data_IF_319313525171
#
_entry.id   IF_319313525171
#
_cell.length_a   1.000
_cell.length_b   1.000
_cell.length_c   1.000
_cell.angle_alpha   90.00
_cell.angle_beta   90.00
_cell.angle_gamma   90.00
#
_symmetry.space_group_name_H-M   'P 1'
#
loop_
_entity.id
_entity.type
_entity.pdbx_description
1 polymer ?
#
# COMPACT_ATOMS: atom_id res chain seq x y z
N UNK A 1 18.77 1.03 -22.31
CA UNK A 1 19.02 0.32 -20.87
C UNK A 1 18.56 0.22 -19.71
N UNK A 2 18.49 -0.42 -18.63
CA UNK A 2 17.68 -0.20 -17.09
C UNK A 2 18.13 1.43 -16.83
N UNK A 3 19.53 2.06 -16.77
CA UNK A 3 19.43 3.09 -16.49
C UNK A 3 18.87 4.59 -17.32
N UNK A 4 18.57 4.10 -18.76
CA UNK A 4 17.97 4.98 -19.38
C UNK A 4 16.28 4.77 -19.31
N UNK A 5 15.86 3.57 -19.01
CA UNK A 5 14.81 3.35 -18.60
C UNK A 5 14.59 3.84 -16.63
N UNK A 6 14.87 3.88 -16.11
CA UNK A 6 15.34 4.85 -14.47
C UNK A 6 15.12 6.34 -15.12
N UNK A 7 16.13 6.92 -16.00
CA UNK A 7 16.34 8.30 -16.22
C UNK A 7 15.01 8.84 -16.72
N UNK A 8 14.65 8.19 -17.97
CA UNK A 8 13.29 8.10 -18.40
C UNK A 8 11.85 8.01 -17.57
N UNK A 9 11.96 7.49 -16.21
CA UNK A 9 10.79 7.23 -15.56
C UNK A 9 10.15 8.54 -14.52
N UNK A 10 8.96 8.71 -14.70
CA UNK A 10 8.40 10.17 -14.36
C UNK A 10 8.49 9.42 -13.13
N UNK A 11 9.52 9.56 -11.94
CA UNK A 11 9.57 9.23 -10.25
C UNK A 11 8.95 10.07 -9.70
N UNK A 12 8.67 11.60 -9.89
CA UNK A 12 7.52 12.83 -9.17
C UNK A 12 6.43 12.30 -9.56
N UNK A 13 5.47 11.99 -10.59
CA UNK A 13 4.44 11.21 -10.78
C UNK A 13 3.89 10.01 -10.10
N UNK A 14 5.24 9.29 -9.37
CA UNK A 14 4.51 7.79 -8.72
C UNK A 14 3.81 8.34 -7.71
N UNK A 15 4.28 9.24 -6.83
CA UNK A 15 3.31 9.52 -5.65
C UNK A 15 1.46 10.14 -6.12
N UNK A 16 1.37 10.96 -6.52
CA UNK A 16 0.08 11.05 -7.44
C UNK A 16 -0.68 9.70 -8.26
N UNK A 17 0.15 8.99 -8.63
CA UNK A 17 -0.63 7.79 -9.42
C UNK A 17 -0.84 6.66 -8.05
N UNK A 18 0.02 6.59 -6.68
CA UNK A 18 -0.53 5.95 -5.57
C UNK A 18 -1.27 6.84 -4.98
N UNK A 19 -1.91 7.86 -4.96
CA UNK A 19 -3.07 8.22 -4.45
C UNK A 19 -4.08 8.14 -5.29
N UNK A 20 -4.13 8.22 -6.43
CA UNK A 20 -5.26 8.13 -7.65
C UNK A 20 -5.73 6.65 -7.21
N UNK A 21 -4.68 5.68 -7.05
CA UNK A 21 -5.23 3.91 -6.75
C UNK A 21 -5.56 3.62 -5.42
N UNK A 22 -5.19 4.53 -4.07
CA UNK A 22 -5.89 4.82 -2.72
C UNK A 22 -7.16 5.26 -2.71
N UNK A 23 -7.74 5.77 -4.19
CA UNK A 23 -8.80 6.68 -3.67
C UNK A 23 -9.94 5.75 -4.54
N UNK A 24 -9.16 5.62 -6.11
CA UNK A 24 -10.29 4.24 -6.46
C UNK A 24 -10.16 2.68 -5.81
N UNK A 25 -9.55 2.79 -5.23
CA UNK A 25 -9.68 0.88 -4.50
C UNK A 25 -10.91 0.88 -4.42
N UNK A 26 -11.28 1.42 -2.71
CA UNK A 26 -12.34 1.22 -1.78
C UNK A 26 -13.39 1.56 -2.97
N UNK A 27 -13.55 2.95 -3.55
CA UNK A 27 -14.85 3.07 -4.89
C UNK A 27 -15.17 1.54 -5.70
N UNK A 28 -14.04 1.22 -6.04
CA UNK A 28 -14.42 0.30 -6.80
C UNK A 28 -14.91 -1.19 -6.43
N UNK A 29 -14.39 -1.82 -5.33
CA UNK A 29 -14.80 -2.83 -4.36
C UNK A 29 -16.28 -2.25 -3.69
N UNK A 30 -16.51 -1.17 -3.64
CA UNK A 30 -18.16 -1.29 -3.00
C UNK A 30 -19.04 -1.18 -4.11
N UNK A 31 -18.65 -0.62 -6.11
CA UNK A 31 -19.30 -0.79 -6.49
C UNK A 31 -19.23 -2.39 -7.06
N UNK A 32 -18.21 -3.44 -6.90
CA UNK A 32 -18.19 -4.37 -7.30
C UNK A 32 -19.14 -5.08 -6.42
N UNK A 33 -18.66 -5.49 -5.40
CA UNK A 33 -20.23 -5.79 -4.14
C UNK A 33 -21.45 -5.65 -4.72
N UNK A 34 -21.99 -4.33 -4.39
CA UNK A 34 -22.99 -4.33 -4.61
C UNK A 34 -23.94 -4.56 -6.14
N UNK A 35 -22.81 -4.43 -7.00
CA UNK A 35 -22.83 -5.23 -8.79
C UNK A 35 -23.60 -6.69 -8.25
N UNK A 36 -23.07 -7.60 -7.54
CA UNK A 36 -23.11 -8.64 -7.03
C UNK A 36 -24.02 -9.06 -6.73
N UNK A 37 -24.32 -8.38 -5.52
CA UNK A 37 -25.99 -8.18 -4.71
C UNK A 37 -26.87 -8.36 -5.81
N UNK A 38 -26.43 -7.54 -6.40
CA UNK A 38 -27.90 -6.66 -7.43
C UNK A 38 -27.87 -7.96 -8.43
N UNK A 39 -27.08 -8.35 -8.83
CA UNK A 39 -27.01 -9.76 -9.65
C UNK A 39 -27.48 -10.84 -8.80
N UNK A 40 -27.12 -11.63 -7.60
CA UNK A 40 -28.11 -12.34 -7.00
C UNK A 40 -29.53 -12.02 -6.67
N UNK A 41 -29.78 -10.97 -6.25
CA UNK A 41 -31.59 -10.34 -6.17
C UNK A 41 -32.18 -10.58 -7.49
N UNK A 42 -31.82 -10.18 -8.45
CA UNK A 42 -32.16 -10.41 -9.88
C UNK A 42 -32.17 -11.80 -10.04
N UNK A 43 -31.38 -13.01 -9.78
CA UNK A 43 -31.49 -14.61 -10.00
C UNK A 43 -32.31 -15.08 -9.50
N UNK A 44 -32.54 -14.64 -8.13
CA UNK A 44 -33.01 -15.51 -6.79
C UNK A 44 -34.79 -15.06 -7.26
N UNK A 45 -35.06 -14.05 -7.37
CA UNK A 45 -36.45 -13.22 -7.85
C UNK A 45 -36.96 -13.75 -9.31
N UNK A 46 -36.26 -13.72 -10.10
CA UNK A 46 -36.65 -14.05 -11.73
C UNK A 46 -37.69 -15.41 -11.88
N UNK A 47 -37.64 -16.43 -10.95
CA UNK A 47 -38.47 -17.11 -11.08
C UNK A 47 -39.86 -17.14 -10.31
N UNK A 48 -39.63 -15.87 -8.96
CA UNK A 48 -40.33 -16.04 -8.17
C UNK A 48 -41.58 -14.52 -8.74
N UNK A 49 -41.21 -13.76 -9.64
CA UNK A 49 -41.79 -12.44 -10.11
C UNK A 49 -43.36 -12.54 -10.29
N UNK A 50 -43.56 -13.40 -10.81
CA UNK A 50 -45.38 -13.79 -10.63
C UNK A 50 -45.95 -14.02 -9.61
N UNK A 51 -45.38 -14.63 -8.29
CA UNK A 51 -46.00 -14.63 -7.21
C UNK A 51 -45.60 -14.04 -5.72
N UNK A 52 -44.57 -13.25 -6.10
CA UNK A 52 -44.27 -12.45 -5.59
C UNK A 52 -44.83 -10.80 -4.85
N UNK A 53 -44.98 -10.22 -3.86
CA UNK A 53 -45.14 -9.09 -3.57
C UNK A 53 -44.61 -8.14 -4.16
N UNK A 54 -44.50 -7.64 -4.99
CA UNK A 54 -44.24 -6.04 -5.85
C UNK A 54 -43.82 -5.23 -4.81
N UNK A 55 -44.21 -4.51 -3.57
CA UNK A 55 -44.16 -3.65 -2.95
C UNK A 55 -42.81 -4.32 -2.30
N UNK A 56 -43.06 -5.20 -1.82
CA UNK A 56 -41.47 -6.00 -0.78
C UNK A 56 -40.46 -5.78 -1.65
N UNK A 57 -40.52 -6.37 -3.29
CA UNK A 57 -39.75 -6.48 -3.83
C UNK A 57 -38.95 -5.49 -4.53
N UNK A 58 -39.53 -4.13 -4.63
CA UNK A 58 -39.29 -2.98 -4.95
C UNK A 58 -38.83 -2.20 -3.83
N UNK A 59 -39.31 -2.39 -2.49
CA UNK A 59 -38.26 -1.97 -1.29
C UNK A 59 -36.94 -2.35 -1.58
N UNK A 60 -36.63 -3.96 -1.70
CA UNK A 60 -35.17 -4.34 -1.30
C UNK A 60 -34.46 -4.18 -2.47
N UNK A 61 -35.44 -4.15 -3.66
CA UNK A 61 -34.16 -3.34 -4.69
C UNK A 61 -34.04 -2.16 -4.78
N UNK A 62 -34.85 -0.95 -3.88
CA UNK A 62 -34.43 -0.23 -3.94
C UNK A 62 -33.14 0.30 -3.08
N UNK A 63 -33.46 -0.62 -1.93
CA UNK A 63 -32.36 -0.27 -0.90
C UNK A 63 -31.03 -1.18 -1.48
N UNK A 64 -30.47 -1.88 -2.34
CA UNK A 64 -29.54 -2.23 -3.31
C UNK A 64 -29.50 -0.71 -4.46
N UNK A 65 -30.19 -0.51 -5.03
CA UNK A 65 -29.73 0.26 -6.30
C UNK A 65 -29.63 1.49 -5.36
N UNK A 66 -30.33 2.19 -4.92
CA UNK A 66 -30.29 3.33 -4.37
C UNK A 66 -28.19 3.98 -3.77
N UNK A 67 -27.77 3.06 -3.44
CA UNK A 67 -26.18 3.22 -2.66
C UNK A 67 -25.25 2.98 -4.09
N UNK A 68 -25.50 1.43 -4.86
CA UNK A 68 -25.01 1.44 -5.97
C UNK A 68 -25.11 2.30 -6.87
N UNK A 69 -26.08 3.41 -7.24
CA UNK A 69 -25.61 4.39 -7.98
C UNK A 69 -25.16 5.77 -7.49
N UNK A 70 -25.26 6.08 -5.99
CA UNK A 70 -24.01 7.39 -5.24
C UNK A 70 -23.30 6.35 -5.64
N UNK A 71 -22.32 5.26 -5.19
CA UNK A 71 -21.54 4.57 -5.28
C UNK A 71 -20.51 4.76 -7.40
N UNK A 72 -21.71 4.43 -8.08
CA UNK A 72 -21.00 4.78 -9.21
C UNK A 72 -21.01 6.00 -9.99
N UNK A 73 -21.69 7.13 -9.32
CA UNK A 73 -21.72 8.43 -9.37
C UNK A 73 -20.50 8.90 -8.66
N UNK A 74 -20.23 8.26 -7.57
CA UNK A 74 -18.89 8.93 -7.19
C UNK A 74 -18.04 8.34 -8.34
N UNK A 75 -17.48 6.90 -8.15
CA UNK A 75 -16.42 6.58 -9.18
C UNK A 75 -16.74 7.35 -10.59
N UNK A 76 -17.80 7.71 -11.09
CA UNK A 76 -17.86 8.55 -13.03
C UNK A 76 -17.10 9.85 -11.96
N UNK A 77 -16.83 10.48 -11.01
CA UNK A 77 -16.50 11.92 -10.58
C UNK A 77 -15.08 11.80 -10.33
N UNK A 78 -14.37 10.80 -10.38
CA UNK A 78 -13.24 10.91 -10.15
C UNK A 78 -12.51 12.18 -11.60
N UNK A 79 -11.62 12.31 -11.12
CA UNK A 79 -11.20 13.23 -12.03
C UNK A 79 -9.62 12.81 -12.75
N UNK A 80 -9.37 11.31 -12.58
CA UNK A 80 -7.79 10.61 -13.09
C UNK A 80 -8.73 9.50 -13.78
N UNK A 81 -7.78 8.48 -14.83
CA UNK A 81 -8.04 7.32 -15.13
C UNK A 81 -7.46 6.32 -14.11
N UNK A 82 -8.26 5.23 -13.76
CA UNK A 82 -7.70 4.73 -13.08
C UNK A 82 -6.77 3.50 -13.76
N UNK A 83 -7.13 3.00 -14.87
CA UNK A 83 -6.32 2.49 -15.61
C UNK A 83 -4.92 2.74 -16.30
N UNK A 84 -5.18 4.26 -16.40
CA UNK A 84 -3.43 5.04 -16.58
C UNK A 84 -3.00 4.82 -15.17
N UNK A 85 -3.36 5.28 -14.04
CA UNK A 85 -2.49 4.88 -12.70
C UNK A 85 -2.21 3.70 -12.65
N UNK A 86 -2.61 2.54 -12.49
CA UNK A 86 -2.43 0.91 -12.94
C UNK A 86 -1.36 0.55 -13.62
N UNK A 87 -1.37 0.68 -14.97
CA UNK A 87 -0.60 0.63 -15.91
C UNK A 87 0.65 1.44 -15.25
N UNK A 88 0.95 2.67 -14.73
CA UNK A 88 1.73 3.40 -14.30
C UNK A 88 2.72 2.51 -13.14
N UNK A 89 2.06 2.32 -12.02
CA UNK A 89 2.35 1.31 -11.04
C UNK A 89 2.88 -0.02 -11.16
N UNK A 90 2.75 -0.77 -12.18
CA UNK A 90 2.88 -1.65 -13.30
C UNK A 90 4.47 -1.86 -13.57
N UNK A 91 4.42 -0.79 -14.62
CA UNK A 91 5.98 0.09 -15.23
C UNK A 91 6.61 -0.05 -14.04
N UNK A 92 6.34 0.52 -12.48
CA UNK A 92 7.02 1.52 -11.62
C UNK A 92 7.68 -0.46 -11.30
N UNK A 93 6.94 -1.19 -10.91
CA UNK A 93 7.21 -2.35 -10.32
C UNK A 93 8.00 -3.45 -11.18
N UNK A 94 7.73 -3.47 -12.58
CA UNK A 94 8.67 -3.61 -13.54
C UNK A 94 10.04 -3.21 -13.38
N UNK A 95 10.24 -2.01 -13.68
CA UNK A 95 11.41 -1.42 -13.25
C UNK A 95 12.37 -1.58 -11.97
N UNK A 96 11.36 -1.90 -10.96
CA UNK A 96 12.10 -1.96 -9.27
C UNK A 96 12.55 -3.27 -9.66
N UNK A 97 11.87 -4.47 -10.27
CA UNK A 97 12.38 -5.91 -10.53
C UNK A 97 13.48 -5.82 -11.04
N UNK A 98 13.67 -5.18 -12.39
CA UNK A 98 14.71 -5.10 -13.00
C UNK A 98 16.12 -3.91 -12.41
N UNK A 99 15.97 -3.22 -11.54
CA UNK A 99 16.51 -2.62 -10.77
C UNK A 99 17.34 -3.62 -9.41
N UNK A 100 16.30 -4.36 -8.81
CA UNK A 100 16.87 -5.15 -7.43
C UNK A 100 17.66 -6.49 -8.58
N UNK A 101 17.30 -6.89 -9.82
CA UNK A 101 17.83 -7.82 -10.81
C UNK A 101 19.74 -7.69 -10.49
N UNK A 102 19.89 -5.98 -10.83
CA UNK A 102 21.02 -5.51 -10.64
C UNK A 102 22.09 -5.62 -9.69
N UNK A 103 23.50 -6.62 -9.78
CA UNK A 103 24.49 -6.68 -8.70
C UNK A 103 25.63 -5.86 -9.09
N UNK A 104 25.84 -5.66 -7.86
CA UNK A 104 27.44 -5.20 -7.76
C UNK A 104 28.41 -6.34 -7.94
N UNK A 105 29.54 -6.74 -8.75
CA UNK A 105 30.04 -7.84 -8.96
C UNK A 105 31.43 -7.41 -8.36
N UNK A 106 31.63 -8.10 -6.99
CA UNK A 106 32.77 -7.95 -6.24
C UNK A 106 34.06 -8.13 -7.35
N UNK A 107 34.91 -6.83 -6.95
CA UNK A 107 36.58 -6.83 -7.30
C UNK A 107 37.17 -7.10 -6.10
N UNK A 108 38.78 -7.82 -6.59
CA UNK A 108 39.53 -7.80 -5.11
C UNK A 108 39.90 -7.01 -5.55
N UNK A 109 40.95 -5.77 -4.47
CA UNK A 109 40.91 -4.52 -3.45
C UNK A 109 42.57 -4.61 -3.93
N UNK A 110 43.09 -5.42 -4.73
CA UNK A 110 44.42 -5.71 -5.05
C UNK A 110 44.55 -6.43 -6.39
N UNK A 111 44.83 -5.06 -7.97
CA UNK A 111 44.62 -6.16 -9.31
C UNK A 111 45.88 -6.17 -9.41
N UNK A 112 47.61 -5.94 -8.60
CA UNK A 112 48.87 -6.06 -9.13
C UNK A 112 49.26 -7.26 -9.76
N UNK A 113 48.96 -8.99 -8.91
CA UNK A 113 48.94 -9.52 -9.46
C UNK A 113 48.10 -10.16 -10.84
N UNK A 114 47.40 -9.75 -10.71
CA UNK A 114 46.46 -10.44 -12.52
C UNK A 114 47.37 -9.96 -13.85
N UNK A 115 46.85 -10.51 -14.70
CA UNK A 115 47.57 -10.60 -15.49
C UNK A 115 46.93 -9.24 -16.87
N UNK A 116 47.79 -8.97 -18.15
CA UNK A 116 47.25 -7.87 -18.30
C UNK A 116 45.53 -8.10 -19.02
N UNK A 117 45.45 -9.28 -19.18
CA UNK A 117 44.25 -9.94 -19.88
C UNK A 117 42.97 -9.95 -18.58
N UNK A 118 43.37 -9.98 -17.56
CA UNK A 118 42.34 -10.41 -16.42
C UNK A 118 42.30 -8.73 -15.69
N UNK A 119 43.25 -7.83 -15.97
CA UNK A 119 42.98 -6.39 -15.46
C UNK A 119 42.64 -5.66 -16.60
N UNK A 120 42.45 -5.67 -17.96
CA UNK A 120 41.47 -5.05 -18.71
C UNK A 120 39.95 -5.73 -18.21
N UNK A 121 39.55 -7.33 -18.11
CA UNK A 121 38.40 -7.35 -17.31
C UNK A 121 37.79 -6.89 -16.47
N UNK A 122 38.84 -6.64 -15.22
CA UNK A 122 38.66 -5.96 -14.41
C UNK A 122 38.12 -4.54 -14.37
N UNK A 123 39.12 -3.77 -15.16
CA UNK A 123 38.37 -2.32 -15.45
C UNK A 123 36.98 -2.02 -16.27
N UNK A 124 36.44 -3.30 -17.26
CA UNK A 124 35.57 -3.58 -17.44
C UNK A 124 34.27 -3.81 -16.15
N UNK A 125 34.62 -4.74 -15.59
CA UNK A 125 33.86 -5.12 -14.58
C UNK A 125 33.63 -3.92 -13.53
N UNK A 126 34.48 -3.34 -13.15
CA UNK A 126 34.30 -1.91 -12.45
C UNK A 126 34.06 -0.76 -12.83
N UNK A 127 33.95 -0.27 -14.88
CA UNK A 127 32.55 0.38 -14.87
C UNK A 127 31.69 0.04 -15.18
N UNK A 128 31.47 -0.82 -15.00
CA UNK A 128 29.56 -1.66 -14.90
C UNK A 128 29.20 -1.40 -13.57
N UNK A 129 30.21 -1.46 -12.55
CA UNK A 129 29.81 -1.45 -11.14
C UNK A 129 29.79 0.20 -10.74
N UNK A 130 30.48 1.31 -11.29
CA UNK A 130 30.19 2.27 -11.36
C UNK A 130 28.21 2.66 -12.03
N UNK A 131 28.32 2.31 -13.31
CA UNK A 131 27.17 1.92 -13.61
C UNK A 131 25.86 1.52 -12.92
N UNK A 132 25.97 0.51 -12.31
CA UNK A 132 25.22 -0.20 -11.37
C UNK A 132 25.05 0.85 -10.20
N UNK A 133 25.85 1.53 -9.42
CA UNK A 133 25.87 2.48 -8.23
C UNK A 133 25.16 3.56 -9.00
N UNK A 134 25.36 4.19 -10.26
CA UNK A 134 24.75 5.39 -10.71
C UNK A 134 23.29 4.70 -10.73
N UNK A 135 22.80 3.35 -11.08
CA UNK A 135 21.18 3.10 -11.29
C UNK A 135 20.59 2.91 -9.73
N UNK A 136 21.06 2.65 -8.84
CA UNK A 136 20.95 2.90 -7.34
C UNK A 136 20.53 3.94 -6.88
N UNK A 137 21.30 5.12 -7.18
CA UNK A 137 21.15 6.49 -6.75
C UNK A 137 20.01 7.19 -7.30
N UNK A 138 19.72 6.61 -8.77
CA UNK A 138 18.52 7.10 -9.64
C UNK A 138 17.37 6.33 -9.09
N UNK A 139 17.67 4.75 -8.92
CA UNK A 139 16.40 4.51 -8.61
C UNK A 139 15.79 4.42 -7.04
N UNK A 140 16.72 5.92 -5.79
CA UNK A 140 16.07 5.38 -5.00
C UNK A 140 14.71 5.40 -3.99
N UNK A 141 13.90 6.38 -4.88
CA UNK A 141 12.61 7.43 -4.94
C UNK A 141 11.76 5.72 -5.05
N UNK A 142 12.15 4.78 -5.84
CA UNK A 142 11.25 3.73 -6.96
C UNK A 142 11.47 2.24 -5.81
N UNK A 143 12.87 2.88 -4.98
CA UNK A 143 13.07 1.43 -4.12
C UNK A 143 12.69 1.90 -2.50
N UNK A 144 12.80 3.29 -2.25
CA UNK A 144 12.08 3.85 -1.15
C UNK A 144 10.41 3.51 -1.22
N UNK A 145 9.89 3.53 -2.32
CA UNK A 145 8.75 3.03 -2.54
C UNK A 145 7.96 1.81 -2.71
N UNK A 146 9.18 1.14 -2.57
CA UNK A 146 9.02 -0.90 -3.03
C UNK A 146 7.93 -1.77 -1.98
N UNK A 147 7.76 -1.01 -0.81
CA UNK A 147 6.80 -1.61 0.07
C UNK A 147 5.40 -1.46 -0.56
N UNK A 148 4.99 0.07 -0.60
CA UNK A 148 4.13 0.23 -0.92
C UNK A 148 3.46 -0.35 -2.54
N UNK A 149 4.87 -0.01 -3.38
CA UNK A 149 4.49 -0.96 -4.86
C UNK A 149 4.25 -2.61 -4.81
N UNK A 150 4.86 -2.96 -4.13
CA UNK A 150 4.36 -4.15 -3.61
C UNK A 150 3.36 -4.62 -2.74
N UNK A 151 2.86 -3.88 -1.48
CA UNK A 151 1.82 -3.78 -0.91
C UNK A 151 0.43 -3.92 -1.85
N UNK A 152 0.54 -2.78 -2.90
CA UNK A 152 -0.33 -2.47 -3.74
C UNK A 152 -0.59 -3.63 -5.02
N UNK A 153 0.45 -4.36 -5.29
CA UNK A 153 0.21 -5.39 -6.45
C UNK A 153 0.11 -6.86 -5.52
N UNK A 154 0.33 -6.77 -4.44
CA UNK A 154 0.31 -8.22 -3.51
C UNK A 154 -1.57 -8.65 -2.78
N UNK A 155 -2.11 -6.96 -2.37
CA UNK A 155 -3.00 -7.24 -1.82
C UNK A 155 -4.42 -7.37 -2.73
N UNK A 156 -4.68 -8.67 -3.32
CA UNK A 156 -6.24 -9.12 -3.05
C UNK A 156 -7.10 -8.08 -2.28
N UNK A 157 -7.75 -6.79 -2.78
CA UNK A 157 -8.75 -6.55 -1.65
C UNK A 157 -9.56 -7.27 -0.88
N UNK A 158 -9.24 -7.04 0.21
CA UNK A 158 -10.06 -8.15 1.21
C UNK A 158 -11.18 -7.20 1.54
N UNK A 159 -12.52 -7.71 1.16
CA UNK A 159 -13.23 -7.73 1.69
C UNK A 159 -13.80 -7.07 2.99
N UNK A 160 -14.32 -6.39 3.26
CA UNK A 160 -15.20 -6.51 4.58
C UNK A 160 -16.40 -7.23 4.54
N UNK A 161 -16.56 -7.41 2.95
CA UNK A 161 -18.05 -8.66 2.83
C UNK A 161 -17.34 -9.55 2.65
N UNK A 162 -16.06 -10.01 2.01
CA UNK A 162 -15.16 -11.14 2.53
C UNK A 162 -15.35 -11.68 3.82
N UNK A 163 -15.12 -11.31 4.67
CA UNK A 163 -15.43 -11.72 5.98
C UNK A 163 -16.62 -11.98 6.26
N UNK A 164 -17.65 -11.12 6.25
CA UNK A 164 -19.00 -11.48 6.63
C UNK A 164 -19.71 -12.52 5.68
N UNK A 165 -19.23 -12.48 4.47
CA UNK A 165 -19.39 -13.59 3.65
C UNK A 165 -18.85 -15.33 4.69
N UNK A 166 -18.01 -15.06 4.45
CA UNK A 166 -16.54 -16.54 5.46
C UNK A 166 -17.42 -16.76 6.49
N UNK A 167 -18.06 -15.77 7.69
CA UNK A 167 -18.99 -15.85 8.38
C UNK A 167 -20.16 -16.38 8.65
N UNK A 168 -21.00 -15.86 7.54
CA UNK A 168 -22.46 -16.26 7.69
C UNK A 168 -21.68 -17.76 7.03
N UNK A 169 -20.87 -18.28 5.97
CA UNK A 169 -20.35 -19.18 5.43
C UNK A 169 -20.72 -20.43 7.22
N UNK A 170 -19.76 -20.20 8.11
CA UNK A 170 -19.53 -20.43 9.30
C UNK A 170 -21.07 -20.81 9.78
N UNK A 171 -21.49 -19.86 10.04
CA UNK A 171 -22.92 -19.81 10.74
C UNK A 171 -24.12 -20.62 9.95
N UNK A 172 -24.27 -20.80 8.58
CA UNK A 172 -24.87 -21.61 7.94
C UNK A 172 -24.17 -22.83 8.44
N UNK A 173 -23.06 -23.45 8.34
CA UNK A 173 -22.91 -24.62 8.48
C UNK A 173 -22.90 -25.06 10.08
N UNK A 174 -22.74 -24.11 11.15
CA UNK A 174 -23.04 -24.39 12.51
C UNK A 174 -24.64 -24.94 12.55
N UNK A 175 -25.74 -23.94 12.03
CA UNK A 175 -26.79 -24.60 11.81
C UNK A 175 -27.26 -25.65 11.34
N UNK A 176 -26.94 -26.28 9.95
CA UNK A 176 -26.49 -27.33 9.58
C UNK A 176 -26.14 -28.79 10.49
N UNK A 177 -25.53 -28.46 11.17
CA UNK A 177 -24.46 -29.39 12.32
C UNK A 177 -25.65 -29.57 13.26
N UNK A 178 -26.61 -28.60 13.92
CA UNK A 178 -26.82 -29.07 14.66
C UNK A 178 -28.63 -29.62 14.23
N UNK A 179 -28.94 -29.67 12.71
CA UNK A 179 -29.79 -30.55 12.29
C UNK A 179 -29.84 -31.95 12.51
N UNK A 180 -30.89 -32.20 14.01
CA UNK A 180 -31.49 -33.42 14.46
C UNK A 180 -31.17 -34.97 13.05
N UNK A 181 -31.53 -34.50 12.02
CA UNK A 181 -31.81 -35.23 10.89
C UNK A 181 -30.90 -35.98 10.13
N UNK A 182 -29.20 -35.29 10.32
CA UNK A 182 -27.89 -35.90 9.55
C UNK A 182 -27.83 -37.10 10.65
N UNK A 183 -27.43 -37.92 9.66
CA UNK A 183 -26.40 -38.92 10.32
C UNK A 183 -25.08 -38.56 10.43
N UNK A 184 -24.81 -39.78 11.14
CA UNK A 184 -23.26 -39.28 11.68
C UNK A 184 -22.18 -39.08 11.08
N UNK A 185 -21.72 -39.93 9.58
CA UNK A 185 -21.04 -39.59 8.89
C UNK A 185 -21.17 -38.13 8.36
N UNK A 186 -22.56 -38.09 8.03
CA UNK A 186 -22.90 -36.08 6.95
C UNK A 186 -22.56 -35.22 8.14
N UNK A 187 -22.67 -35.18 9.70
CA UNK A 187 -22.24 -34.56 10.68
C UNK A 187 -20.42 -34.46 10.72
N UNK A 188 -19.89 -35.64 10.15
CA UNK A 188 -18.38 -35.84 10.37
C UNK A 188 -17.65 -34.71 9.81
N UNK A 189 -18.48 -34.79 8.18
CA UNK A 189 -18.05 -34.16 6.73
C UNK A 189 -17.97 -32.81 7.16
N UNK A 190 -19.50 -32.27 7.13
CA UNK A 190 -20.17 -30.86 7.50
C UNK A 190 -18.83 -30.16 8.75
N UNK A 191 -18.52 -31.11 9.94
CA UNK A 191 -17.27 -30.75 10.78
C UNK A 191 -16.21 -30.31 10.31
N UNK A 192 -15.85 -30.98 9.48
CA UNK A 192 -14.13 -31.20 8.39
C UNK A 192 -14.62 -29.64 7.88
N UNK A 193 -15.69 -29.80 6.51
CA UNK A 193 -16.14 -28.17 6.30
C UNK A 193 -16.29 -27.05 6.69
N UNK A 194 -17.01 -27.05 7.85
CA UNK A 194 -16.79 -25.85 9.09
C UNK A 194 -15.14 -25.45 9.58
N UNK A 195 -14.57 -26.67 9.91
CA UNK A 195 -13.11 -26.48 10.19
C UNK A 195 -11.83 -25.77 9.26
N UNK A 196 -12.47 -25.78 7.91
CA UNK A 196 -11.91 -25.03 6.95
C UNK A 196 -12.19 -23.77 6.59
N UNK A 197 -13.76 -23.19 6.74
CA UNK A 197 -14.35 -22.12 6.70
C UNK A 197 -13.80 -21.65 7.95
N UNK A 198 -13.57 -21.82 8.55
CA UNK A 198 -13.31 -21.38 10.10
C UNK A 198 -11.55 -21.00 10.20
N UNK A 199 -10.93 -21.66 9.25
CA UNK A 199 -9.84 -21.57 9.43
C UNK A 199 -9.39 -20.28 7.88
N UNK A 200 -10.00 -20.26 7.09
CA UNK A 200 -10.25 -19.22 6.30
C UNK A 200 -10.93 -17.74 6.29
N UNK A 201 -11.95 -17.91 7.44
CA UNK A 201 -11.81 -16.63 8.26
C UNK A 201 -10.99 -16.12 8.95
N UNK A 202 -9.78 -17.10 9.77
CA UNK A 202 -9.00 -16.78 10.43
C UNK A 202 -7.64 -15.75 9.74
N UNK A 203 -7.66 -16.70 8.07
CA UNK A 203 -6.30 -16.02 7.56
C UNK A 203 -7.27 -14.89 7.19
N UNK A 204 -8.50 -14.47 6.78
CA UNK A 204 -8.27 -13.08 5.93
C UNK A 204 -8.64 -12.39 7.03
N UNK A 205 -9.25 -12.41 8.17
CA UNK A 205 -8.89 -11.73 9.53
C UNK A 205 -7.71 -11.26 10.06
N UNK A 206 -6.04 -12.31 9.46
CA UNK A 206 -4.70 -11.79 9.94
C UNK A 206 -4.42 -11.29 8.73
N UNK A 207 -5.22 -11.30 7.94
CA UNK A 207 -4.34 -10.49 6.39
C UNK A 207 -5.12 -9.13 6.70
N UNK A 208 -6.28 -9.25 7.30
CA UNK A 208 -6.92 -7.37 7.61
C UNK A 208 -6.21 -7.00 8.66
N UNK A 209 -5.41 -7.48 9.77
CA UNK A 209 -4.83 -7.28 10.91
C UNK A 209 -3.46 -6.83 10.52
N UNK A 210 -2.95 -7.61 9.93
CA UNK A 210 -1.38 -7.26 9.14
C UNK A 210 -1.81 -5.81 8.32
N UNK A 211 -2.75 -5.62 7.31
CA UNK A 211 -2.85 -4.20 6.87
C UNK A 211 -3.42 -3.22 7.72
N UNK A 212 -4.19 -3.68 8.87
CA UNK A 212 -4.04 -2.14 9.55
C UNK A 212 -3.21 -2.03 10.88
N UNK A 213 -1.99 -2.99 10.80
CA UNK A 213 -0.76 -3.10 11.57
C UNK A 213 -0.30 -1.60 10.60
N UNK A 214 0.17 -2.10 9.13
CA UNK A 214 0.92 -1.08 8.18
C UNK A 214 0.06 0.15 8.04
N UNK A 215 -1.27 -0.08 8.39
CA UNK A 215 -1.72 2.01 8.51
C UNK A 215 -1.32 2.25 9.31
N UNK A 216 -0.93 1.77 10.96
CA UNK A 216 -0.91 2.17 12.32
C UNK A 216 0.74 2.39 11.81
N UNK A 217 1.51 2.01 11.45
CA UNK A 217 2.99 2.07 11.20
C UNK A 217 3.02 3.70 10.30
N UNK A 218 2.18 3.49 9.35
CA UNK A 218 2.07 4.79 8.38
C UNK A 218 1.68 6.11 8.65
N UNK A 219 1.00 5.96 10.18
CA UNK A 219 0.64 7.09 11.04
C UNK A 219 1.94 7.57 11.67
N UNK A 220 2.96 7.23 11.58
CA UNK A 220 4.22 8.30 12.06
C UNK A 220 4.56 9.40 10.53
N UNK A 221 3.92 8.74 9.56
CA UNK A 221 4.20 9.60 8.46
C UNK A 221 2.89 10.26 8.07
N UNK A 222 2.06 10.48 8.90
CA UNK A 222 1.03 11.71 8.46
C UNK A 222 1.10 13.03 8.41
N UNK A 223 2.43 13.19 8.12
CA UNK A 223 2.98 14.58 8.27
C UNK A 223 2.95 14.99 7.04
N UNK A 224 3.14 13.82 5.96
CA UNK A 224 3.23 13.62 4.30
C UNK A 224 1.15 13.53 3.73
N UNK A 225 0.96 15.05 3.78
CA UNK A 225 -0.53 15.11 3.04
C UNK A 225 -1.24 13.96 2.15
N UNK A 226 -0.42 13.32 1.46
CA UNK A 226 -0.93 11.90 0.54
C UNK A 226 -1.26 10.79 1.72
N UNK A 227 -0.08 10.39 2.71
CA UNK A 227 -0.69 9.49 3.76
C UNK A 227 -1.84 9.64 4.82
N UNK A 228 -1.94 10.71 4.81
CA UNK A 228 -2.93 11.36 5.78
C UNK A 228 -4.35 11.03 4.98
N UNK A 229 -4.47 11.44 3.58
CA UNK A 229 -5.30 11.32 2.90
C UNK A 229 -5.24 9.56 2.92
N UNK A 230 -3.90 8.78 2.03
CA UNK A 230 -4.49 7.56 1.81
C UNK A 230 -4.87 6.19 3.16
N UNK A 231 -4.89 7.14 4.70
CA UNK A 231 -5.57 6.75 6.17
C UNK A 231 -6.70 6.67 6.12
N UNK A 232 -7.13 8.14 5.12
CA UNK A 232 -8.72 8.34 5.53
C UNK A 232 -8.99 8.99 6.97
N UNK A 233 -7.88 9.64 7.39
CA UNK A 233 -7.14 10.91 8.55
C UNK A 233 -7.57 11.81 8.27
N UNK A 234 -8.76 12.43 8.80
CA UNK A 234 -9.06 13.82 8.91
C UNK A 234 -7.52 14.74 9.17
N UNK A 235 -7.16 15.64 8.44
CA UNK A 235 -6.23 16.39 8.48
C UNK A 235 -6.54 17.48 9.76
N UNK A 236 -7.08 17.50 10.86
CA UNK A 236 -7.07 18.65 11.72
C UNK A 236 -6.01 19.71 11.25
N UNK A 237 -6.21 20.75 11.00
CA UNK A 237 -5.33 21.80 10.59
C UNK A 237 -4.17 21.61 11.69
N UNK A 238 -2.96 21.22 11.95
CA UNK A 238 -2.06 21.51 12.86
C UNK A 238 -1.80 22.83 12.80
N UNK A 239 -2.25 23.60 13.73
CA UNK A 239 -2.01 25.44 13.19
C UNK A 239 -0.81 25.57 13.72
N UNK A 240 0.40 26.16 12.31
CA UNK A 240 1.60 26.26 12.63
C UNK A 240 2.35 27.14 13.45
N UNK A 241 1.48 27.70 14.72
CA UNK A 241 1.53 28.58 15.33
C UNK A 241 1.74 27.64 17.26
N UNK A 242 1.40 26.78 17.00
CA UNK A 242 2.01 26.43 18.63
C UNK A 242 2.84 25.60 18.96
N UNK A 243 3.43 25.27 17.71
CA UNK A 243 5.05 24.19 18.76
C UNK A 243 6.62 25.14 18.17
N UNK A 244 6.40 26.43 18.57
CA UNK A 244 7.49 27.73 19.02
C UNK A 244 7.47 27.91 21.04
N UNK A 245 7.48 26.67 21.35
CA UNK A 245 7.79 26.94 22.74
C UNK A 245 9.18 27.21 22.77
N UNK A 246 9.73 28.64 22.78
CA UNK A 246 11.08 29.28 23.08
C UNK A 246 11.41 28.88 24.08
N UNK A 247 12.10 28.07 24.56
CA UNK A 247 12.88 27.68 26.02
C UNK A 247 13.69 28.98 26.05
N UNK A 248 13.18 30.00 26.79
CA UNK A 248 13.99 31.37 26.60
C UNK A 248 15.19 30.96 27.81
N UNK A 249 16.19 30.63 27.36
CA UNK A 249 17.48 30.74 28.02
C UNK A 249 17.97 31.70 27.76
N UNK A 250 17.34 32.82 28.24
CA UNK A 250 18.03 34.21 28.84
C UNK A 250 19.77 33.51 29.37
N UNK A 251 20.81 33.47 28.75
CA UNK A 251 22.30 33.05 28.84
C UNK A 251 22.91 34.05 29.69
N UNK A 252 23.19 34.97 30.47
CA UNK A 252 23.84 36.14 30.93
C UNK A 252 25.13 36.40 30.24
N UNK A 253 25.51 36.35 29.21
CA UNK A 253 26.75 36.71 28.25
C UNK A 253 27.47 38.01 29.25
N UNK A 254 27.67 37.89 30.63
CA UNK A 254 29.30 38.61 31.37
C UNK A 254 29.86 38.74 30.41
N UNK A 255 30.18 40.13 30.02
CA UNK A 255 31.21 40.90 29.20
C UNK A 255 32.52 40.77 29.99
N UNK A 256 33.61 39.54 29.47
CA UNK A 256 35.01 39.25 30.45
C UNK A 256 35.97 40.28 29.55
N UNK A 257 36.16 41.47 29.55
CA UNK A 257 37.14 42.29 29.03
C UNK A 257 38.28 41.93 29.28
N UNK A 258 39.22 40.92 28.91
CA UNK A 258 41.06 40.44 29.18
C UNK A 258 41.56 41.96 28.69
N UNK A 259 42.13 42.71 29.24
CA UNK A 259 43.03 43.44 28.57
C UNK A 259 44.45 42.77 28.58
N UNK A 260 44.69 42.56 27.74
CA UNK A 260 46.19 42.18 27.41
C UNK A 260 47.60 43.48 27.48
N UNK A 261 47.72 43.45 28.70
CA UNK A 261 48.80 44.67 28.59
C UNK A 261 49.92 43.99 27.97
N UNK A 262 50.82 45.16 27.42
CA UNK A 262 51.96 45.19 26.38
C UNK A 262 52.61 44.45 27.34
N UNK A 263 53.86 44.05 26.82
CA UNK A 263 55.46 43.77 26.98
C UNK A 263 56.11 43.82 25.50
N UNK A 264 56.12 44.98 25.35
CA UNK A 264 57.62 45.38 24.58
C UNK A 264 59.22 44.49 25.16
N UNK A 265 59.42 43.69 24.01
CA UNK A 265 61.12 43.48 24.19
C UNK A 265 62.00 43.59 23.11
N UNK A 266 62.55 44.62 22.94
CA UNK A 266 63.50 44.52 21.73
C UNK A 266 64.42 44.10 22.38
N UNK A 267 65.32 43.10 21.48
CA UNK A 267 66.92 42.82 21.40
C UNK A 267 67.22 42.49 20.29
N UNK A 268 67.91 43.22 19.27
CA UNK A 268 69.00 43.32 18.65
C UNK A 268 70.12 41.63 18.34
#
# INVERSE_FOLDING_TARGET
STIESVKAFDVDALSTHIAHIAEYTPLAKVVASQSVALREFVQEHKSKLVTEDCALLLSSLSALVTPFRADLKALSALDFDPAESIAFLAAAGELLDRVNAAHHIPLPSDHSVLSLTDKRKYYQVDEFNVLVRELFQLAGVVIDCQTSIKEYQGMSPVSEEDVLDAEYAVDVLEVRIRNHRLSETEREVLRQELTQQQQKVCDIKRARAERESVAEALTGYLVFPDVASALSMDQTPLDPLEHVQTSSLEGEVGMMVKRETETLVEAE
#
